data_IF_993501281723
#
_entry.id   IF_993501281723
#
_cell.length_a   1.000
_cell.length_b   1.000
_cell.length_c   1.000
_cell.angle_alpha   90.00
_cell.angle_beta   90.00
_cell.angle_gamma   90.00
#
_symmetry.space_group_name_H-M   'P 1'
#
loop_
_entity.id
_entity.type
_entity.pdbx_description
1 polymer ?
#
# COMPACT_ATOMS: atom_id res chain seq x y z
N UNK A 1 15.06 -53.72 6.40
CA UNK A 1 14.76 -52.59 6.86
C UNK A 1 13.99 -52.18 5.51
N UNK A 2 12.68 -51.25 6.05
CA UNK A 2 12.53 -50.74 5.11
C UNK A 2 12.13 -49.55 4.73
N UNK A 3 12.98 -48.60 3.43
CA UNK A 3 13.05 -47.29 3.76
C UNK A 3 12.19 -46.46 4.19
N UNK A 4 12.27 -45.50 5.21
CA UNK A 4 11.21 -44.61 5.71
C UNK A 4 11.07 -43.31 4.64
N UNK A 5 12.27 -42.98 3.81
CA UNK A 5 11.86 -42.33 3.12
C UNK A 5 11.11 -41.97 1.83
N UNK A 6 9.92 -41.41 1.32
CA UNK A 6 9.25 -41.61 0.95
C UNK A 6 8.53 -40.61 -0.28
N UNK A 7 8.54 -40.55 -1.51
CA UNK A 7 7.89 -39.71 -2.10
C UNK A 7 6.83 -39.31 -1.91
N UNK A 8 6.16 -38.01 -2.00
CA UNK A 8 5.02 -37.62 -1.87
C UNK A 8 3.70 -37.22 -2.76
N UNK A 9 2.99 -37.75 -3.08
CA UNK A 9 2.02 -37.74 -4.08
C UNK A 9 1.85 -36.44 -4.56
N UNK A 10 1.90 -35.69 -5.80
CA UNK A 10 1.88 -34.59 -6.05
C UNK A 10 0.83 -33.67 -6.08
N UNK A 11 -0.23 -33.95 -5.50
CA UNK A 11 -0.98 -33.10 -5.12
C UNK A 11 -1.05 -32.95 -3.53
N UNK A 12 -0.25 -33.74 -2.46
CA UNK A 12 0.25 -33.41 -1.18
C UNK A 12 1.45 -31.90 -1.57
N UNK A 13 2.43 -32.45 -2.07
CA UNK A 13 3.52 -31.58 -2.26
C UNK A 13 3.01 -30.23 -2.71
N UNK A 14 2.18 -29.85 -3.94
CA UNK A 14 1.27 -28.91 -4.22
C UNK A 14 0.40 -28.06 -3.19
N UNK A 15 -0.14 -28.92 -2.27
CA UNK A 15 -0.94 -28.23 -1.35
C UNK A 15 0.30 -27.62 -0.62
N UNK A 16 1.78 -28.41 -0.29
CA UNK A 16 2.31 -28.19 0.59
C UNK A 16 3.00 -26.82 0.29
N UNK A 17 3.78 -26.81 -0.95
CA UNK A 17 4.24 -25.59 -1.79
C UNK A 17 3.11 -24.62 -1.68
N UNK A 18 2.12 -24.94 -2.14
CA UNK A 18 0.96 -23.49 -2.44
C UNK A 18 0.73 -22.80 -1.10
N UNK A 19 0.80 -23.72 0.05
CA UNK A 19 1.34 -22.93 1.59
C UNK A 19 1.99 -21.40 1.76
N UNK A 20 3.11 -21.76 1.02
CA UNK A 20 4.47 -20.46 1.02
C UNK A 20 3.96 -19.75 0.32
N UNK A 21 3.68 -19.61 -1.09
CA UNK A 21 2.87 -18.22 -1.71
C UNK A 21 1.24 -18.07 -1.37
N UNK A 22 0.11 -18.75 -1.26
CA UNK A 22 -0.89 -18.64 -0.97
C UNK A 22 -1.00 -18.42 0.40
N UNK A 23 -1.47 -17.33 1.19
CA UNK A 23 -1.48 -17.61 2.69
C UNK A 23 -3.35 -17.04 2.84
N UNK A 24 -3.21 -16.11 1.88
CA UNK A 24 -4.68 -15.70 2.03
C UNK A 24 -5.30 -15.22 0.93
N UNK A 25 -6.74 -14.68 1.05
CA UNK A 25 -7.45 -13.87 -0.56
C UNK A 25 -5.93 -13.21 -1.12
N UNK A 26 -6.04 -11.82 -0.20
CA UNK A 26 -4.96 -10.94 -0.66
C UNK A 26 -3.73 -11.49 -1.50
N UNK A 27 -2.95 -12.55 -1.20
CA UNK A 27 -2.06 -13.44 -1.63
C UNK A 27 -2.44 -13.57 -3.30
N UNK A 28 -3.57 -13.89 -3.29
CA UNK A 28 -4.44 -14.25 -4.68
C UNK A 28 -4.65 -13.27 -5.59
N UNK A 29 -4.87 -12.24 -4.83
CA UNK A 29 -5.83 -10.87 -5.55
C UNK A 29 -3.84 -9.91 -6.17
N UNK A 30 -3.08 -10.41 -5.19
CA UNK A 30 -1.79 -9.82 -5.42
C UNK A 30 -0.85 -10.57 -7.29
N UNK A 31 -1.16 -11.51 -6.65
CA UNK A 31 -0.68 -12.69 -8.01
C UNK A 31 -1.32 -12.75 -9.25
N UNK A 32 -2.66 -12.63 -9.27
CA UNK A 32 -3.51 -12.63 -10.42
C UNK A 32 -3.21 -10.98 -11.31
N UNK A 33 -3.41 -10.06 -10.20
CA UNK A 33 -3.15 -8.66 -10.67
C UNK A 33 -1.90 -8.60 -11.43
N UNK A 34 -1.23 -8.82 -10.31
CA UNK A 34 0.57 -8.73 -10.86
C UNK A 34 1.08 -9.94 -12.43
N UNK A 35 0.13 -10.91 -12.90
CA UNK A 35 0.02 -11.77 -13.78
C UNK A 35 -1.14 -10.72 -14.97
N UNK A 36 -1.69 -9.76 -14.87
CA UNK A 36 -2.44 -9.39 -15.61
C UNK A 36 -1.70 -7.89 -16.25
N UNK A 37 -0.80 -7.41 -15.06
CA UNK A 37 -0.52 -5.98 -15.42
C UNK A 37 1.13 -6.67 -16.17
N UNK A 38 1.68 -8.08 -16.39
CA UNK A 38 2.34 -8.31 -16.75
C UNK A 38 2.37 -9.09 -18.26
N UNK A 39 0.85 -9.00 -18.23
CA UNK A 39 0.30 -9.59 -19.76
C UNK A 39 -0.22 -7.95 -20.69
N UNK A 40 0.34 -6.81 -20.24
CA UNK A 40 0.64 -5.44 -20.86
C UNK A 40 -1.26 -5.17 -20.66
N UNK A 41 -1.90 -5.69 -19.44
CA UNK A 41 -3.53 -5.10 -19.43
C UNK A 41 -3.94 -3.65 -19.40
N UNK A 42 -4.37 -3.04 -19.95
CA UNK A 42 -4.65 -1.52 -19.63
C UNK A 42 -5.94 -1.32 -19.07
N UNK A 43 -6.24 -2.23 -18.57
CA UNK A 43 -7.78 -2.16 -17.76
C UNK A 43 -7.68 -3.64 -17.07
N UNK A 44 -8.11 -3.22 -15.47
CA UNK A 44 -8.04 -4.31 -14.54
C UNK A 44 -8.96 -4.65 -13.58
N UNK A 45 -10.31 -5.33 -13.58
CA UNK A 45 -11.58 -5.41 -12.44
C UNK A 45 -10.98 -6.03 -11.54
N UNK A 46 -11.35 -6.35 -10.94
CA UNK A 46 -11.07 -7.02 -9.07
C UNK A 46 -12.73 -6.90 -8.38
N UNK A 47 -13.29 -8.09 -8.71
CA UNK A 47 -14.48 -8.65 -7.49
C UNK A 47 -13.92 -9.67 -6.60
N UNK A 48 -14.63 -9.10 -5.73
CA UNK A 48 -14.33 -10.02 -4.29
C UNK A 48 -16.06 -10.38 -4.11
N UNK A 49 -16.24 -11.54 -3.20
CA UNK A 49 -17.07 -12.18 -2.04
C UNK A 49 -16.60 -12.57 -0.98
N UNK A 50 -17.32 -12.46 -0.35
CA UNK A 50 -17.11 -12.44 1.26
C UNK A 50 -15.62 -12.67 1.51
N UNK A 51 -15.20 -11.31 1.40
CA UNK A 51 -13.16 -10.63 1.82
C UNK A 51 -12.74 -11.83 0.75
N UNK A 52 -13.11 -12.65 -0.38
CA UNK A 52 -12.28 -13.57 -1.27
C UNK A 52 -12.62 -14.89 -0.13
N UNK A 53 -13.63 -15.45 0.50
CA UNK A 53 -13.69 -16.77 1.18
C UNK A 53 -14.37 -17.17 0.15
N UNK A 54 -15.43 -16.68 -0.41
CA UNK A 54 -16.82 -17.48 -1.34
C UNK A 54 -15.87 -17.31 -2.72
N UNK A 55 -15.69 -16.10 -3.65
CA UNK A 55 -15.21 -15.77 -4.82
C UNK A 55 -14.43 -14.64 -4.65
N UNK A 56 -13.17 -14.60 -6.18
CA UNK A 56 -11.89 -13.71 -6.78
C UNK A 56 -12.39 -13.80 -7.68
N UNK A 57 -12.87 -12.75 -8.98
CA UNK A 57 -12.61 -12.85 -9.75
C UNK A 57 -11.88 -11.46 -10.15
N UNK A 58 -10.76 -11.66 -11.15
CA UNK A 58 -9.80 -11.11 -12.04
C UNK A 58 -10.30 -10.85 -13.33
N UNK A 59 -10.23 -9.54 -13.98
CA UNK A 59 -10.81 -9.56 -15.51
C UNK A 59 -9.69 -8.44 -15.93
N UNK A 60 -9.00 -9.08 -17.13
CA UNK A 60 -8.24 -7.85 -17.41
C UNK A 60 -8.21 -8.36 -19.26
N UNK A 61 -7.45 -6.95 -19.86
CA UNK A 61 -8.07 -6.57 -20.88
C UNK A 61 -6.27 -6.98 -22.18
N UNK A 62 -5.80 -8.21 -21.25
CA UNK A 62 -4.32 -8.13 -21.58
C UNK A 62 -4.17 -8.85 -22.68
N UNK A 63 -3.15 -9.14 -23.02
CA UNK A 63 -2.67 -10.70 -24.77
C UNK A 63 -3.59 -11.43 -24.33
N UNK A 64 -4.09 -12.06 -23.31
CA UNK A 64 -4.48 -13.46 -23.07
C UNK A 64 -3.84 -14.42 -23.61
N UNK A 65 -4.41 -15.85 -23.82
CA UNK A 65 -3.56 -17.02 -23.56
C UNK A 65 -3.80 -18.15 -24.82
N UNK A 66 -3.08 -18.75 -25.53
CA UNK A 66 -3.73 -19.53 -26.46
C UNK A 66 -4.21 -21.32 -25.69
N UNK A 67 -4.89 -21.74 -26.33
CA UNK A 67 -5.25 -22.81 -25.49
C UNK A 67 -4.61 -23.62 -25.26
N UNK A 68 -3.04 -23.82 -25.40
CA UNK A 68 -1.94 -24.53 -24.92
C UNK A 68 -1.50 -24.24 -24.26
N UNK A 69 -1.09 -22.67 -23.90
CA UNK A 69 -0.76 -21.96 -22.81
C UNK A 69 -1.80 -21.70 -21.77
N UNK A 70 -2.99 -21.72 -21.76
CA UNK A 70 -3.89 -21.69 -20.50
C UNK A 70 -3.90 -22.56 -19.82
N UNK A 71 -3.50 -24.16 -20.49
CA UNK A 71 -3.59 -25.13 -19.72
C UNK A 71 -1.85 -25.36 -18.86
N UNK A 72 -0.78 -25.04 -19.79
CA UNK A 72 0.64 -25.32 -19.78
C UNK A 72 0.96 -23.88 -18.19
N UNK A 73 -0.19 -22.80 -17.78
CA UNK A 73 0.22 -21.79 -17.14
C UNK A 73 -0.26 -22.55 -15.39
N UNK A 74 -0.76 -23.75 -15.29
CA UNK A 74 -1.37 -23.90 -14.20
C UNK A 74 -0.10 -24.92 -13.99
N UNK A 75 0.36 -25.62 -15.02
CA UNK A 75 1.63 -26.55 -14.17
C UNK A 75 2.83 -25.83 -13.72
N UNK A 76 3.50 -26.18 -13.01
CA UNK A 76 4.60 -26.13 -12.01
C UNK A 76 5.69 -25.50 -12.62
N UNK A 77 6.31 -24.75 -12.65
CA UNK A 77 7.46 -24.41 -13.05
C UNK A 77 7.43 -23.76 -14.59
N UNK A 78 6.50 -23.80 -15.05
CA UNK A 78 5.98 -22.92 -16.42
C UNK A 78 5.79 -21.49 -16.61
N UNK A 79 6.42 -20.76 -17.27
CA UNK A 79 6.63 -19.86 -17.34
C UNK A 79 7.28 -19.11 -18.81
N UNK A 80 6.46 -17.76 -18.82
CA UNK A 80 6.83 -17.04 -20.20
C UNK A 80 7.89 -16.18 -20.31
N UNK A 81 8.54 -15.68 -18.39
CA UNK A 81 9.05 -14.63 -18.07
C UNK A 81 10.45 -14.54 -18.19
N UNK A 82 11.10 -16.19 -17.85
CA UNK A 82 12.50 -16.54 -18.13
C UNK A 82 12.59 -17.86 -18.63
N UNK A 83 14.07 -17.71 -19.19
CA UNK A 83 14.16 -19.22 -19.99
C UNK A 83 15.74 -19.29 -19.57
N UNK A 84 16.72 -18.78 -19.01
CA UNK A 84 17.77 -18.60 -18.85
C UNK A 84 17.96 -18.41 -16.74
N UNK A 85 19.41 -18.56 -16.70
CA UNK A 85 19.57 -18.46 -15.29
C UNK A 85 19.81 -16.98 -15.23
N UNK A 86 20.50 -16.81 -16.41
CA UNK A 86 20.97 -15.35 -16.61
C UNK A 86 19.87 -13.96 -16.46
N UNK A 87 18.35 -14.67 -17.03
CA UNK A 87 17.42 -13.98 -16.86
C UNK A 87 17.08 -13.22 -15.42
N UNK A 88 17.46 -13.88 -14.33
CA UNK A 88 17.19 -13.99 -13.07
C UNK A 88 17.18 -12.39 -12.47
N UNK A 89 18.84 -12.17 -13.16
CA UNK A 89 18.94 -11.09 -12.70
C UNK A 89 19.48 -9.51 -13.48
N UNK A 90 18.13 -9.86 -14.22
CA UNK A 90 17.44 -8.89 -15.05
C UNK A 90 16.12 -8.83 -15.26
N UNK A 91 15.56 -8.68 -13.67
CA UNK A 91 14.14 -9.20 -13.92
C UNK A 91 13.43 -7.90 -14.22
N UNK A 92 12.25 -7.46 -15.06
CA UNK A 92 11.44 -6.29 -14.96
C UNK A 92 10.06 -6.38 -14.76
N UNK A 93 9.64 -8.62 -14.94
CA UNK A 93 8.45 -8.55 -15.03
C UNK A 93 8.42 -9.10 -13.06
N UNK A 94 6.98 -8.79 -12.68
CA UNK A 94 6.62 -8.90 -11.45
C UNK A 94 6.42 -10.57 -10.66
N UNK A 95 5.91 -11.54 -11.32
CA UNK A 95 5.74 -12.53 -11.20
C UNK A 95 7.38 -13.31 -12.25
N UNK A 96 7.90 -14.31 -11.86
CA UNK A 96 8.71 -15.17 -12.64
C UNK A 96 8.83 -16.80 -12.49
N UNK A 97 8.42 -16.57 -10.77
CA UNK A 97 8.89 -18.52 -10.79
C UNK A 97 7.95 -19.38 -11.61
N UNK A 98 6.86 -19.26 -11.96
CA UNK A 98 5.75 -20.03 -12.74
C UNK A 98 5.35 -20.67 -11.83
N UNK A 99 4.90 -20.63 -10.84
CA UNK A 99 4.90 -21.38 -8.94
C UNK A 99 3.18 -20.67 -8.95
N UNK A 100 2.66 -19.52 -8.99
CA UNK A 100 1.75 -18.79 -8.36
C UNK A 100 0.17 -19.42 -8.83
N UNK A 101 -0.03 -19.58 -9.79
CA UNK A 101 -1.45 -20.51 -11.00
C UNK A 101 -1.62 -21.33 -10.22
N UNK A 102 -0.21 -22.55 -10.51
CA UNK A 102 -0.17 -24.17 -9.75
C UNK A 102 -0.47 -23.81 -8.26
N UNK A 103 0.03 -23.17 -7.91
CA UNK A 103 -0.20 -22.91 -6.08
C UNK A 103 -1.46 -22.31 -5.78
N UNK A 104 -2.85 -21.44 -6.86
CA UNK A 104 -3.88 -21.17 -6.30
C UNK A 104 -4.65 -22.28 -6.63
N UNK A 105 -4.21 -23.13 -7.98
CA UNK A 105 -5.16 -24.55 -8.78
C UNK A 105 -5.02 -25.29 -7.45
N UNK A 106 -4.11 -25.23 -6.77
CA UNK A 106 -3.90 -26.55 -5.46
C UNK A 106 -4.77 -26.46 -4.60
N UNK A 107 -5.15 -25.02 -3.75
CA UNK A 107 -5.84 -24.98 -2.63
C UNK A 107 -7.59 -24.31 -2.84
N UNK A 108 -7.96 -24.38 -4.75
CA UNK A 108 -9.12 -23.37 -5.15
C UNK A 108 -9.71 -24.30 -6.09
N UNK A 109 -10.58 -23.68 -6.38
CA UNK A 109 -11.85 -24.26 -7.72
C UNK A 109 -11.48 -23.11 -8.45
N UNK A 110 -10.43 -23.22 -9.93
CA UNK A 110 -10.44 -22.31 -11.17
C UNK A 110 -11.21 -22.58 -11.80
N UNK A 111 -11.61 -21.00 -12.68
CA UNK A 111 -12.52 -21.05 -13.94
C UNK A 111 -11.47 -19.78 -14.62
N UNK A 112 -11.12 -20.36 -15.74
CA UNK A 112 -10.34 -19.34 -16.78
C UNK A 112 -10.99 -19.50 -17.80
N UNK A 113 -11.31 -18.01 -18.22
CA UNK A 113 -11.90 -17.46 -19.84
C UNK A 113 -10.70 -16.63 -20.06
N UNK A 114 -10.20 -17.18 -21.61
CA UNK A 114 -9.12 -16.56 -22.23
C UNK A 114 -9.43 -16.76 -23.50
N UNK A 115 -8.61 -15.31 -24.41
CA UNK A 115 -8.64 -15.48 -25.68
C UNK A 115 -8.04 -13.96 -25.99
N UNK A 116 -6.85 -14.48 -27.03
CA UNK A 116 -6.12 -13.84 -27.31
C UNK A 116 -6.88 -12.98 -28.60
N UNK A 117 -6.18 -11.88 -29.25
CA UNK A 117 -6.20 -10.83 -30.19
C UNK A 117 -6.32 -11.87 -31.74
N UNK A 118 -5.39 -12.14 -31.64
CA UNK A 118 -5.63 -12.58 -33.27
C UNK A 118 -6.63 -14.52 -33.47
N UNK A 119 -7.27 -14.77 -32.23
CA UNK A 119 -7.98 -16.06 -32.09
C UNK A 119 -9.66 -15.19 -32.33
N UNK A 120 -10.40 -16.18 -33.10
CA UNK A 120 -11.85 -15.73 -33.14
C UNK A 120 -12.86 -16.26 -31.70
N UNK A 121 -11.69 -17.50 -31.20
CA UNK A 121 -12.82 -18.26 -30.18
C UNK A 121 -11.66 -17.98 -28.26
N UNK A 122 -12.54 -18.22 -27.90
CA UNK A 122 -11.07 -18.19 -26.85
C UNK A 122 -11.31 -19.57 -25.87
N UNK A 123 -10.74 -19.94 -25.16
CA UNK A 123 -10.81 -20.93 -24.45
C UNK A 123 -11.22 -20.69 -22.75
N UNK A 124 -12.01 -21.90 -22.37
CA UNK A 124 -12.90 -21.77 -21.04
C UNK A 124 -12.15 -23.21 -20.39
N UNK A 125 -11.55 -23.06 -19.43
CA UNK A 125 -10.58 -24.30 -18.46
C UNK A 125 -10.91 -24.17 -16.71
N UNK A 126 -11.65 -25.34 -16.45
CA UNK A 126 -11.52 -25.69 -15.19
C UNK A 126 -10.54 -26.39 -14.82
N UNK A 127 -10.50 -26.41 -12.99
CA UNK A 127 -9.37 -26.47 -12.37
C UNK A 127 -9.98 -27.10 -11.30
N UNK A 128 -10.01 -27.97 -10.23
CA UNK A 128 -10.28 -27.67 -8.92
C UNK A 128 -9.29 -28.96 -8.32
N UNK A 129 -8.25 -28.04 -7.06
CA UNK A 129 -7.83 -29.11 -6.23
C UNK A 129 -6.33 -29.77 -7.00
N UNK A 130 -5.96 -28.77 -7.85
CA UNK A 130 -4.71 -29.26 -8.78
C UNK A 130 -5.03 -30.19 -9.96
N UNK A 131 -6.46 -30.72 -10.37
CA UNK A 131 -7.17 -31.41 -10.96
C UNK A 131 -7.54 -30.77 -12.08
N UNK A 132 -7.03 -31.25 -13.18
CA UNK A 132 -7.60 -30.68 -14.74
C UNK A 132 -9.05 -31.11 -14.74
N UNK A 133 -10.12 -30.64 -14.74
CA UNK A 133 -11.74 -30.63 -14.96
C UNK A 133 -12.59 -30.86 -16.64
N UNK A 134 -12.12 -30.22 -17.79
CA UNK A 134 -12.35 -29.92 -18.50
C UNK A 134 -11.68 -28.69 -19.45
N UNK A 135 -11.40 -28.54 -20.43
CA UNK A 135 -11.25 -27.26 -21.52
C UNK A 135 -12.02 -27.63 -22.84
N UNK A 136 -12.70 -26.10 -22.95
CA UNK A 136 -13.51 -26.27 -24.15
C UNK A 136 -13.78 -24.96 -24.44
N UNK A 137 -13.81 -24.69 -26.32
CA UNK A 137 -13.73 -23.44 -26.33
C UNK A 137 -15.14 -22.75 -25.98
N UNK A 138 -15.09 -21.30 -26.40
CA UNK A 138 -15.75 -20.42 -25.41
C UNK A 138 -15.62 -19.05 -26.08
N UNK A 139 -16.65 -18.32 -26.32
CA UNK A 139 -16.85 -17.02 -26.69
C UNK A 139 -16.69 -15.96 -25.56
N UNK A 140 -15.64 -15.12 -25.87
CA UNK A 140 -15.21 -14.68 -24.76
C UNK A 140 -13.81 -13.27 -25.20
N UNK A 141 -13.96 -12.04 -24.20
CA UNK A 141 -13.05 -10.82 -24.60
C UNK A 141 -11.57 -11.18 -24.99
N UNK A 142 -11.32 -10.46 -25.59
CA UNK A 142 -9.07 -10.46 -25.85
C UNK A 142 -9.06 -10.15 -24.24
N UNK A 143 -8.13 -10.97 -23.66
CA UNK A 143 -7.64 -10.83 -22.63
C UNK A 143 -7.73 -11.77 -21.67
N UNK A 144 -7.72 -11.83 -20.09
CA UNK A 144 -8.14 -13.71 -19.04
C UNK A 144 -8.77 -12.82 -17.97
N UNK A 145 -9.88 -14.33 -17.58
CA UNK A 145 -11.26 -13.67 -16.88
C UNK A 145 -10.62 -14.96 -15.72
N UNK A 146 -10.05 -14.59 -15.07
CA UNK A 146 -9.65 -15.74 -13.46
C UNK A 146 -10.67 -15.85 -12.27
N UNK A 147 -11.97 -16.46 -12.60
CA UNK A 147 -12.93 -16.84 -11.36
C UNK A 147 -11.97 -17.84 -10.59
N UNK A 148 -11.68 -17.50 -9.20
CA UNK A 148 -10.92 -18.46 -8.09
C UNK A 148 -12.17 -18.39 -6.96
N UNK A 149 -13.02 -19.76 -6.86
CA UNK A 149 -13.91 -19.60 -5.37
C UNK A 149 -13.33 -20.64 -5.02
N UNK A 150 -14.29 -20.80 -3.41
CA UNK A 150 -13.89 -21.94 -2.45
C UNK A 150 -12.41 -21.36 -2.29
N UNK A 151 -11.53 -20.93 -1.51
CA UNK A 151 -10.25 -20.97 -0.75
C UNK A 151 -10.21 -21.65 -0.08
N UNK A 152 -9.11 -22.30 -0.64
CA UNK A 152 -8.77 -23.60 0.76
C UNK A 152 -10.17 -24.78 1.47
N UNK A 153 -10.81 -25.07 0.11
CA UNK A 153 -11.97 -26.01 0.35
C UNK A 153 -11.74 -26.96 0.83
N UNK A 154 -10.14 -27.64 0.42
CA UNK A 154 -9.79 -28.88 0.34
C UNK A 154 -8.51 -28.67 1.57
N UNK A 155 -8.10 -27.80 2.12
CA UNK A 155 -7.33 -27.67 3.21
C UNK A 155 -7.90 -26.85 4.79
N UNK A 156 -8.32 -27.65 5.15
CA UNK A 156 -9.55 -27.01 6.46
C UNK A 156 -8.88 -26.30 7.51
N UNK A 157 -7.77 -27.10 7.73
CA UNK A 157 -7.13 -26.11 8.91
C UNK A 157 -7.04 -24.49 8.32
N UNK A 158 -6.48 -24.26 7.39
CA UNK A 158 -6.13 -22.99 6.91
C UNK A 158 -7.09 -22.43 6.50
N UNK A 159 -8.62 -22.74 6.16
CA UNK A 159 -9.58 -22.23 6.03
C UNK A 159 -10.31 -21.99 7.62
N UNK A 160 -10.29 -22.22 8.46
CA UNK A 160 -10.47 -21.96 9.76
C UNK A 160 -9.18 -20.93 9.97
N UNK A 161 -7.75 -20.90 9.44
CA UNK A 161 -7.13 -19.36 10.48
C UNK A 161 -7.48 -18.23 9.66
N UNK A 162 -8.01 -18.07 8.76
CA UNK A 162 -8.61 -16.90 7.84
C UNK A 162 -9.70 -16.21 8.90
N UNK A 163 -9.00 -14.71 8.98
CA UNK A 163 -9.24 -13.98 10.16
C UNK A 163 -10.87 -13.23 9.57
N UNK A 164 -11.33 -12.40 10.28
CA UNK A 164 -12.79 -12.31 9.80
C UNK A 164 -12.59 -11.37 8.72
N UNK A 165 -14.08 -11.18 8.33
CA UNK A 165 -14.28 -10.35 6.49
C UNK A 165 -13.63 -9.16 6.49
N UNK A 166 -13.68 -8.33 7.29
CA UNK A 166 -13.18 -7.23 7.70
C UNK A 166 -11.79 -6.98 7.35
N UNK A 167 -11.26 -7.97 8.54
CA UNK A 167 -10.15 -8.21 8.37
C UNK A 167 -9.41 -8.45 6.71
N UNK A 168 -9.68 -9.58 6.28
CA UNK A 168 -9.51 -9.96 5.03
C UNK A 168 -9.68 -8.89 4.05
N UNK A 169 -10.81 -8.12 4.27
CA UNK A 169 -10.88 -7.40 3.19
C UNK A 169 -9.94 -6.26 3.34
N UNK A 170 -9.47 -5.53 4.50
CA UNK A 170 -8.29 -4.72 4.60
C UNK A 170 -6.80 -5.32 4.09
N UNK A 171 -6.96 -6.70 4.08
CA UNK A 171 -5.72 -6.91 3.84
C UNK A 171 -5.37 -6.81 2.22
N UNK A 172 -6.69 -7.03 1.23
CA UNK A 172 -7.09 -6.53 -0.01
C UNK A 172 -7.04 -6.05 -0.55
N UNK A 173 -7.35 -5.10 0.47
CA UNK A 173 -7.12 -3.37 -0.05
C UNK A 173 -5.54 -2.63 0.41
N UNK A 174 -5.03 -3.11 1.04
CA UNK A 174 -3.87 -2.90 1.01
C UNK A 174 -2.97 -3.60 0.27
N UNK A 175 -3.34 -4.78 -0.30
CA UNK A 175 -2.29 -5.33 -1.33
C UNK A 175 -2.29 -4.88 -2.47
N UNK A 176 -3.65 -4.38 -3.12
CA UNK A 176 -4.32 -3.57 -4.05
C UNK A 176 -3.65 -1.74 -4.41
N UNK A 177 -3.66 -1.53 -2.61
CA UNK A 177 -2.97 -0.06 -3.06
C UNK A 177 -1.80 0.15 -3.57
N UNK A 178 -1.01 -1.14 -2.78
CA UNK A 178 0.46 -1.30 -2.77
C UNK A 178 0.50 -1.16 -5.21
N UNK A 179 -0.12 -2.16 -5.15
CA UNK A 179 0.03 -2.10 -7.09
C UNK A 179 -0.38 -1.31 -7.49
N UNK A 180 -1.56 -0.66 -7.22
CA UNK A 180 -2.35 0.93 -8.18
C UNK A 180 -1.48 1.81 -7.80
N UNK A 181 -0.65 2.50 -6.54
CA UNK A 181 0.05 3.13 -6.95
C UNK A 181 1.33 3.34 -7.62
N UNK A 182 1.91 2.10 -8.08
CA UNK A 182 3.17 1.74 -9.09
C UNK A 182 2.29 2.04 -10.23
N UNK A 183 1.58 1.49 -10.81
CA UNK A 183 1.00 1.59 -12.47
C UNK A 183 -0.49 2.77 -12.27
N UNK A 184 -0.03 3.74 -12.09
CA UNK A 184 -1.04 4.98 -12.38
C UNK A 184 -1.84 5.31 -13.93
N UNK A 185 -0.87 4.53 -14.77
CA UNK A 185 -1.35 4.67 -16.11
C UNK A 185 -2.13 3.26 -16.55
N UNK A 186 -2.38 2.46 -15.78
CA UNK A 186 -3.33 1.27 -15.65
C UNK A 186 -4.66 1.82 -15.09
N UNK A 187 -6.03 1.57 -16.03
CA UNK A 187 -7.12 1.31 -15.02
C UNK A 187 -7.30 0.48 -14.28
N UNK A 188 -8.09 0.79 -12.81
CA UNK A 188 -8.29 -0.11 -11.88
C UNK A 188 -9.66 -0.04 -11.26
N UNK A 189 -10.95 -1.08 -11.37
CA UNK A 189 -11.64 -1.05 -10.31
C UNK A 189 -11.40 -2.87 -9.56
N UNK A 190 -12.17 -1.99 -8.38
CA UNK A 190 -12.28 -3.18 -7.01
C UNK A 190 -13.78 -3.06 -6.48
N UNK A 191 -14.53 -3.83 -6.60
CA UNK A 191 -15.70 -4.66 -5.97
C UNK A 191 -15.81 -5.60 -4.50
N UNK A 192 -16.29 -5.06 -3.75
CA UNK A 192 -16.81 -6.01 -2.84
C UNK A 192 -18.37 -6.77 -2.51
N UNK A 193 -18.45 -7.27 -2.83
CA UNK A 193 -19.97 -7.86 -2.61
C UNK A 193 -20.70 -6.90 -2.94
N UNK A 194 -20.67 -6.74 -4.32
CA UNK A 194 -21.40 -5.83 -5.49
C UNK A 194 -20.86 -4.42 -5.35
N UNK A 195 -20.24 -3.85 -3.79
CA UNK A 195 -20.23 -2.35 -3.87
C UNK A 195 -19.02 -2.02 -4.52
N UNK A 196 -18.93 -1.34 -5.13
CA UNK A 196 -17.45 -0.86 -5.61
C UNK A 196 -16.85 0.38 -4.55
N UNK A 197 -15.49 -0.35 -4.50
CA UNK A 197 -14.57 0.81 -3.55
C UNK A 197 -13.72 1.35 -4.04
N UNK A 198 -13.03 0.85 -5.34
CA UNK A 198 -12.16 2.06 -6.04
C UNK A 198 -12.65 1.60 -7.65
N UNK A 199 -12.76 3.30 -8.19
CA UNK A 199 -12.89 3.29 -9.02
C UNK A 199 -11.58 4.15 -10.02
N UNK A 200 -10.79 3.74 -10.30
CA UNK A 200 -9.19 4.26 -10.64
C UNK A 200 -8.95 4.21 -12.06
N UNK A 201 -8.87 5.46 -12.94
CA UNK A 201 -8.76 5.83 -13.87
C UNK A 201 -7.14 5.74 -14.15
N UNK A 202 -6.92 5.70 -15.32
CA UNK A 202 -5.32 6.21 -15.98
C UNK A 202 -5.34 7.59 -15.66
N UNK A 203 -4.01 8.11 -15.25
CA UNK A 203 -3.94 9.50 -14.83
C UNK A 203 -1.85 9.41 -14.33
N UNK A 204 -1.60 10.24 -13.09
CA UNK A 204 -0.49 10.40 -13.08
C UNK A 204 -0.17 10.21 -11.42
N UNK A 205 1.27 10.11 -11.00
CA UNK A 205 1.55 9.61 -9.87
C UNK A 205 0.64 10.29 -8.76
N UNK A 206 0.61 11.43 -8.59
CA UNK A 206 -0.21 12.68 -7.95
C UNK A 206 -1.68 12.16 -7.93
N UNK A 207 -2.32 11.99 -8.51
CA UNK A 207 -3.54 12.24 -9.06
C UNK A 207 -3.69 10.76 -8.31
N UNK A 208 -2.97 9.63 -8.62
CA UNK A 208 -3.46 8.31 -8.54
C UNK A 208 -3.32 7.89 -6.95
N UNK A 209 -2.24 8.82 -5.97
CA UNK A 209 -2.01 8.98 -4.87
C UNK A 209 -3.57 10.06 -4.02
N UNK A 210 -3.96 10.77 -4.80
CA UNK A 210 -5.13 11.24 -4.40
C UNK A 210 -6.30 11.05 -4.58
N UNK A 211 -6.80 9.81 -5.73
CA UNK A 211 -7.88 9.21 -5.54
C UNK A 211 -7.64 8.12 -4.67
N UNK A 212 -6.34 7.37 -4.16
CA UNK A 212 -6.82 6.22 -3.16
C UNK A 212 -6.61 6.81 -1.71
N UNK A 213 -6.14 7.90 -1.37
CA UNK A 213 -6.26 8.01 0.19
C UNK A 213 -6.71 9.44 0.29
N UNK A 214 -7.48 10.09 -0.52
CA UNK A 214 -8.78 11.09 -0.77
C UNK A 214 -7.93 12.47 -1.20
N UNK A 215 -8.82 13.40 -1.63
CA UNK A 215 -8.37 14.70 -2.19
C UNK A 215 -7.71 15.95 -0.87
N UNK A 216 -7.73 15.74 0.47
CA UNK A 216 -6.99 16.62 1.16
C UNK A 216 -5.55 16.21 1.27
N UNK A 217 -5.30 15.11 0.79
CA UNK A 217 -3.08 14.67 0.53
C UNK A 217 -2.97 15.75 -0.45
N UNK A 218 -3.75 16.01 -1.13
CA UNK A 218 -3.21 16.80 -2.47
C UNK A 218 -2.47 17.71 -2.24
N UNK A 219 -3.16 18.76 -0.87
CA UNK A 219 -2.37 19.83 -0.29
C UNK A 219 -1.09 19.56 0.29
N UNK A 220 -0.57 18.38 0.57
CA UNK A 220 0.13 18.37 1.75
C UNK A 220 1.41 17.77 1.14
N UNK A 221 1.36 17.25 -0.23
CA UNK A 221 2.77 16.35 -0.84
C UNK A 221 2.90 17.66 -1.50
N UNK A 222 4.65 17.53 -1.12
CA UNK A 222 5.77 18.07 -1.61
C UNK A 222 6.40 16.98 -2.44
N UNK A 223 6.76 17.52 -3.85
CA UNK A 223 7.75 16.78 -4.50
C UNK A 223 9.04 16.02 -4.22
N UNK A 224 9.26 15.11 -5.08
CA UNK A 224 11.02 14.94 -5.02
C UNK A 224 11.17 14.54 -6.33
N UNK A 225 12.17 14.69 -6.87
CA UNK A 225 12.95 14.15 -7.95
C UNK A 225 14.39 14.69 -8.11
N UNK A 226 14.95 13.67 -7.78
CA UNK A 226 16.39 13.39 -7.72
C UNK A 226 17.15 12.59 -8.69
N UNK A 227 17.67 13.14 -9.55
CA UNK A 227 18.55 11.90 -10.38
C UNK A 227 20.36 11.81 -10.16
N UNK A 228 20.60 10.45 -9.79
CA UNK A 228 22.04 10.43 -9.44
C UNK A 228 22.28 9.12 -10.77
N UNK A 229 23.94 9.22 -10.23
CA UNK A 229 24.20 7.67 -10.71
C UNK A 229 24.38 6.48 -10.27
N UNK A 230 23.85 6.70 -9.02
CA UNK A 230 23.23 5.45 -8.49
C UNK A 230 21.95 4.88 -8.31
N UNK A 231 20.93 5.59 -8.28
CA UNK A 231 19.48 5.69 -8.45
C UNK A 231 18.35 6.86 -8.75
N UNK A 232 17.55 6.81 -9.85
CA UNK A 232 16.54 8.13 -9.25
C UNK A 232 15.52 8.28 -8.68
N UNK A 233 15.49 8.95 -7.52
CA UNK A 233 14.27 9.11 -6.26
C UNK A 233 13.29 10.10 -7.14
N UNK A 234 12.39 9.49 -7.20
CA UNK A 234 11.19 10.26 -7.42
C UNK A 234 9.47 10.21 -6.53
N UNK A 235 8.85 10.86 -7.01
CA UNK A 235 7.71 11.10 -5.47
C UNK A 235 7.65 11.77 -4.53
N UNK A 236 6.37 11.89 -3.59
CA UNK A 236 6.36 12.68 -2.88
C UNK A 236 6.54 12.42 -1.47
N UNK A 237 6.82 13.77 -0.66
CA UNK A 237 6.97 13.34 0.93
C UNK A 237 5.39 14.72 1.12
N UNK A 238 5.10 14.11 2.49
CA UNK A 238 4.02 15.47 3.53
C UNK A 238 4.24 16.26 3.79
N UNK A 239 3.73 17.67 3.92
CA UNK A 239 4.69 18.81 4.48
C UNK A 239 4.86 18.12 6.21
N UNK A 240 5.05 19.64 7.20
CA UNK A 240 5.07 19.03 8.08
C UNK A 240 4.01 18.99 8.80
N UNK A 241 3.40 20.19 9.01
CA UNK A 241 1.87 20.65 9.19
C UNK A 241 1.21 18.91 8.73
N UNK A 242 1.18 17.76 7.71
CA UNK A 242 0.75 16.60 7.53
C UNK A 242 0.82 15.42 8.58
N UNK A 243 1.76 15.59 9.96
CA UNK A 243 2.32 15.08 10.77
C UNK A 243 1.33 14.47 11.26
N UNK A 244 1.19 12.98 11.76
CA UNK A 244 0.25 12.29 12.54
C UNK A 244 0.89 11.22 13.46
N UNK A 245 0.20 11.02 14.49
CA UNK A 245 0.74 10.33 15.84
C UNK A 245 0.29 8.55 15.17
N UNK A 246 -0.95 8.63 14.32
CA UNK A 246 -1.21 7.28 13.90
C UNK A 246 -1.20 6.97 12.29
N UNK A 247 -1.47 5.78 12.00
CA UNK A 247 -1.30 5.59 10.77
C UNK A 247 -0.92 6.73 9.94
N UNK A 248 -0.16 7.13 9.46
CA UNK A 248 0.61 7.86 8.16
C UNK A 248 0.49 6.73 6.97
N UNK A 249 0.49 7.32 5.91
CA UNK A 249 0.57 6.56 4.66
C UNK A 249 1.94 6.28 4.43
N UNK A 250 2.96 5.56 4.24
CA UNK A 250 4.18 4.75 4.39
C UNK A 250 4.58 4.25 3.03
N UNK A 251 5.01 4.34 2.19
CA UNK A 251 5.03 3.43 0.84
C UNK A 251 6.29 4.21 0.26
N UNK A 252 7.32 2.73 -0.24
CA UNK A 252 8.53 2.65 -0.62
C UNK A 252 8.38 1.72 -1.86
N UNK A 253 8.71 2.33 -3.01
CA UNK A 253 8.64 1.35 -4.41
C UNK A 253 10.00 1.36 -4.64
N UNK A 254 10.67 0.17 -5.35
CA UNK A 254 11.48 -0.07 -5.95
C UNK A 254 11.62 -0.86 -7.30
N UNK A 255 11.57 -0.01 -8.67
CA UNK A 255 11.70 -1.08 -10.02
C UNK A 255 10.20 -1.36 -9.54
N UNK A 256 9.36 -0.79 -9.18
CA UNK A 256 7.67 -1.18 -9.57
C UNK A 256 7.33 -2.01 -8.77
N UNK A 257 8.14 -2.44 -7.43
CA UNK A 257 7.81 -3.72 -6.30
C UNK A 257 8.10 -2.78 -5.21
N UNK A 258 6.48 -2.55 -4.20
CA UNK A 258 6.73 -2.35 -2.90
C UNK A 258 7.97 -2.86 -2.05
N UNK A 259 8.34 -1.93 -1.11
CA UNK A 259 9.47 -2.70 0.14
C UNK A 259 9.15 -2.28 1.08
N UNK A 260 9.47 -2.26 2.33
CA UNK A 260 9.75 -2.31 3.72
C UNK A 260 11.16 -2.27 3.88
N UNK A 261 11.69 -0.66 4.11
CA UNK A 261 12.83 -0.63 4.35
C UNK A 261 13.07 0.35 5.53
N UNK A 262 13.25 -0.27 6.80
CA UNK A 262 13.29 0.70 7.83
C UNK A 262 14.26 1.69 8.16
N UNK A 263 16.02 1.25 7.42
CA UNK A 263 16.68 1.96 7.38
C UNK A 263 16.60 3.30 6.41
N UNK A 264 16.28 3.23 5.37
CA UNK A 264 15.14 4.47 4.12
C UNK A 264 14.50 5.14 5.01
N UNK A 265 13.43 4.57 6.07
CA UNK A 265 12.43 5.25 6.54
C UNK A 265 13.65 6.04 7.78
N UNK A 266 13.82 5.77 7.87
CA UNK A 266 14.94 6.33 9.27
C UNK A 266 15.43 7.76 8.60
N UNK A 267 16.04 7.50 7.32
CA UNK A 267 16.21 8.66 6.13
C UNK A 267 15.10 9.43 6.52
N UNK A 268 13.98 8.94 5.92
CA UNK A 268 13.03 10.43 5.79
C UNK A 268 12.86 11.01 7.31
N UNK A 269 12.35 10.39 8.21
CA UNK A 269 12.24 10.72 9.92
C UNK A 269 12.86 11.74 9.86
N UNK A 270 14.46 11.41 9.88
CA UNK A 270 15.75 12.28 10.24
C UNK A 270 15.56 13.63 9.54
N UNK A 271 15.27 13.66 8.10
CA UNK A 271 15.35 14.70 7.49
C UNK A 271 14.11 15.72 7.95
N UNK A 272 12.78 15.22 8.69
CA UNK A 272 11.96 15.79 9.37
C UNK A 272 12.37 16.44 11.26
N UNK A 273 13.39 16.06 11.78
CA UNK A 273 13.98 16.28 12.67
C UNK A 273 13.60 17.55 12.99
N UNK A 274 13.30 18.08 14.55
CA UNK A 274 12.84 19.33 14.72
C UNK A 274 11.80 20.45 13.83
N UNK A 275 11.48 19.54 12.92
CA UNK A 275 10.29 19.98 12.16
C UNK A 275 8.87 19.64 12.34
N UNK A 276 8.59 18.29 13.57
CA UNK A 276 7.28 17.69 13.67
C UNK A 276 7.71 17.43 14.83
N UNK A 277 5.98 17.28 15.74
CA UNK A 277 6.63 16.36 17.27
C UNK A 277 6.74 15.10 17.45
N UNK A 278 7.69 15.55 18.79
CA UNK A 278 8.01 14.03 18.43
C UNK A 278 7.04 12.53 18.65
N UNK A 279 7.98 11.76 18.08
CA UNK A 279 6.10 10.62 17.95
C UNK A 279 5.88 10.63 16.52
N UNK A 280 5.44 11.81 15.91
CA UNK A 280 4.63 11.92 14.84
C UNK A 280 5.57 12.00 13.59
N UNK A 281 4.65 11.22 12.23
CA UNK A 281 5.05 10.89 11.38
C UNK A 281 4.31 11.36 9.95
N UNK A 282 4.75 11.24 8.98
CA UNK A 282 4.23 12.17 7.74
C UNK A 282 4.04 11.39 6.65
N UNK A 283 3.24 11.31 5.82
CA UNK A 283 3.17 10.35 4.80
C UNK A 283 4.34 10.58 3.78
N UNK A 284 4.80 9.44 3.03
CA UNK A 284 5.23 9.23 1.52
C UNK A 284 5.25 8.58 1.09
N UNK A 285 5.48 8.57 -0.51
CA UNK A 285 5.43 7.83 -1.67
C UNK A 285 6.56 7.97 -2.19
N UNK A 286 7.68 6.96 -2.17
CA UNK A 286 8.53 7.33 -2.61
C UNK A 286 9.14 6.66 -3.78
N UNK A 287 9.56 6.65 -4.80
CA UNK A 287 9.44 5.51 -5.67
C UNK A 287 11.56 5.73 -6.08
N UNK A 288 12.03 4.44 -6.15
CA UNK A 288 13.09 4.32 -6.65
C UNK A 288 13.66 3.48 -7.98
N UNK A 289 14.32 4.27 -8.78
CA UNK A 289 14.90 3.86 -9.85
C UNK A 289 16.13 3.32 -10.12
N UNK A 290 16.49 1.88 -9.82
CA UNK A 290 18.00 1.37 -9.35
C UNK A 290 18.43 0.36 -10.65
N UNK A 291 19.39 0.46 -10.83
CA UNK A 291 20.10 -0.20 -12.02
C UNK A 291 19.76 -2.15 -11.07
N UNK A 292 19.60 -2.86 -12.06
CA UNK A 292 18.94 -4.27 -11.50
C UNK A 292 20.12 -5.01 -10.68
N UNK A 293 21.34 -4.51 -11.14
CA UNK A 293 22.36 -5.37 -11.04
C UNK A 293 22.82 -4.76 -9.27
N UNK A 294 22.41 -3.93 -8.73
CA UNK A 294 22.51 -2.94 -8.22
C UNK A 294 21.99 -3.89 -6.59
N UNK A 295 20.91 -4.22 -6.91
CA UNK A 295 19.74 -4.66 -6.23
C UNK A 295 19.66 -6.22 -5.68
N UNK A 296 19.93 -6.75 -4.61
CA UNK A 296 18.77 -8.54 -4.69
C UNK A 296 17.75 -8.12 -3.78
N UNK A 297 16.76 -8.58 -5.04
CA UNK A 297 15.09 -9.19 -4.81
C UNK A 297 14.57 -10.74 -4.05
N UNK A 298 15.81 -11.20 -4.35
CA UNK A 298 15.02 -12.73 -4.19
C UNK A 298 15.33 -13.00 -2.66
N UNK A 299 15.48 -12.49 -1.60
CA UNK A 299 15.93 -12.20 0.09
C UNK A 299 14.58 -13.41 0.52
N UNK A 300 13.32 -12.67 0.23
CA UNK A 300 12.61 -13.04 1.07
C UNK A 300 11.57 -13.79 0.10
N UNK A 301 10.27 -14.61 0.26
CA UNK A 301 9.27 -15.50 -0.40
C UNK A 301 8.17 -13.93 -0.79
N UNK A 302 7.98 -13.34 -0.19
CA UNK A 302 7.01 -12.25 -0.24
C UNK A 302 7.60 -11.08 -1.19
N UNK A 303 9.27 -10.71 -1.10
CA UNK A 303 9.98 -9.77 -2.15
C UNK A 303 9.71 -8.46 -1.65
N UNK A 304 9.11 -8.39 0.03
CA UNK A 304 9.43 -6.74 0.03
C UNK A 304 10.34 -6.16 0.70
N UNK A 305 11.42 -7.62 1.39
CA UNK A 305 12.92 -7.15 1.52
C UNK A 305 13.68 -7.12 0.54
N UNK A 306 14.81 -5.88 -0.02
CA UNK A 306 15.10 -5.39 -1.02
C UNK A 306 16.73 -5.18 -0.40
N UNK A 307 17.77 -5.68 -0.68
CA UNK A 307 18.87 -5.21 -0.48
C UNK A 307 20.13 -4.77 -1.61
N UNK A 308 20.21 -3.11 -1.13
CA UNK A 308 20.98 -2.73 -2.01
C UNK A 308 22.36 -3.04 -2.28
N UNK A 309 23.38 -2.71 -2.83
CA UNK A 309 24.58 -2.30 -2.81
C UNK A 309 25.25 -1.36 -2.47
N UNK A 310 24.78 -0.22 -2.38
CA UNK A 310 25.31 1.10 -1.83
C UNK A 310 24.00 1.97 -0.87
N UNK A 311 23.77 0.99 -0.28
CA UNK A 311 22.65 1.50 0.89
C UNK A 311 23.11 2.46 1.29
N UNK A 312 24.50 2.90 1.94
CA UNK A 312 24.36 3.87 2.86
C UNK A 312 24.33 5.25 1.60
N UNK A 313 24.75 4.95 0.68
CA UNK A 313 24.91 6.48 -0.36
C UNK A 313 23.49 6.57 -0.60
N UNK A 314 22.70 5.54 -0.70
CA UNK A 314 20.88 6.09 -1.13
C UNK A 314 20.58 6.73 -0.11
N UNK A 315 20.98 5.88 0.81
CA UNK A 315 20.49 7.10 2.36
C UNK A 315 20.78 8.28 2.51
N UNK A 316 21.86 8.63 2.45
CA UNK A 316 22.22 10.11 2.08
C UNK A 316 21.56 10.79 0.54
N UNK A 317 21.80 10.19 -0.12
CA UNK A 317 21.22 10.81 -1.02
C UNK A 317 19.26 11.07 -0.92
N UNK A 318 18.83 10.09 -0.85
CA UNK A 318 17.29 10.23 0.02
C UNK A 318 17.17 11.16 0.97
N UNK A 319 17.63 11.37 2.08
CA UNK A 319 17.71 12.14 3.42
C UNK A 319 18.08 13.60 2.60
N UNK A 320 19.05 14.22 2.01
CA UNK A 320 19.09 14.83 1.16
C UNK A 320 17.97 15.49 0.28
N UNK A 321 17.45 14.60 -0.37
CA UNK A 321 16.27 15.22 -1.01
C UNK A 321 15.09 15.38 -0.23
N UNK A 322 14.79 14.63 0.74
CA UNK A 322 13.76 14.60 1.56
C UNK A 322 13.81 16.43 1.95
N UNK A 323 15.08 16.79 2.68
CA UNK A 323 15.27 18.04 3.44
C UNK A 323 15.23 18.86 2.26
N UNK A 324 15.85 18.85 1.29
CA UNK A 324 15.39 19.40 0.24
C UNK A 324 14.53 20.34 -0.26
N UNK A 325 13.49 19.03 -0.48
CA UNK A 325 11.94 19.30 -0.99
C UNK A 325 11.39 20.08 0.24
N UNK A 326 11.43 19.85 1.74
CA UNK A 326 11.23 20.50 2.69
C UNK A 326 11.70 22.07 2.97
N UNK A 327 13.13 22.10 2.64
CA UNK A 327 13.51 23.40 2.83
C UNK A 327 12.47 24.42 1.64
N UNK A 328 12.63 23.81 0.85
CA UNK A 328 11.95 24.91 -0.69
C UNK A 328 10.58 25.39 0.32
N UNK A 329 9.53 24.48 0.87
CA UNK A 329 8.58 24.58 0.79
C UNK A 329 8.81 25.34 2.55
N UNK A 330 9.93 25.64 3.47
CA UNK A 330 9.85 26.20 4.29
C UNK A 330 10.62 28.03 4.00
N UNK A 331 10.82 27.75 3.24
CA UNK A 331 11.52 29.00 2.41
C UNK A 331 10.53 30.13 2.86
N UNK A 332 10.36 30.83 3.61
CA UNK A 332 8.98 31.74 4.04
C UNK A 332 9.31 32.95 2.88
N UNK A 333 7.72 33.14 2.43
CA UNK A 333 8.10 33.93 1.71
C UNK A 333 8.01 35.23 1.67
N UNK A 334 9.74 35.29 1.34
CA UNK A 334 10.86 36.72 0.93
C UNK A 334 9.37 38.00 1.53
N UNK A 335 9.78 38.69 1.93
CA UNK A 335 8.37 39.51 2.36
C UNK A 335 9.13 40.98 1.51
N UNK A 336 8.56 40.56 0.21
CA UNK A 336 8.34 41.49 -1.16
C UNK A 336 8.33 42.90 -0.70
N UNK A 337 9.32 43.41 -0.26
CA UNK A 337 9.30 45.07 0.13
C UNK A 337 8.95 45.80 -1.01
N UNK A 338 9.11 45.50 -2.40
CA UNK A 338 8.48 45.92 -3.23
C UNK A 338 7.50 46.94 -3.04
N UNK A 339 7.96 48.11 -3.00
CA UNK A 339 7.10 49.17 -2.77
C UNK A 339 6.14 49.73 -3.98
N UNK A 340 6.16 49.16 -5.09
CA UNK A 340 4.93 49.49 -6.15
C UNK A 340 3.57 49.32 -5.57
N UNK A 341 3.46 50.78 -5.64
CA UNK A 341 1.77 50.70 -4.86
C UNK A 341 1.72 50.98 -3.74
N UNK A 342 2.88 51.58 -3.13
CA UNK A 342 2.58 52.58 -1.81
C UNK A 342 2.39 53.48 -2.01
N UNK A 343 1.26 54.39 -0.80
CA UNK A 343 1.23 55.97 -1.11
C UNK A 343 2.44 56.69 -0.76
N UNK A 344 3.31 57.65 -1.96
CA UNK A 344 3.97 58.26 -1.21
C UNK A 344 3.97 58.89 0.07
N UNK A 345 5.40 58.60 0.62
CA UNK A 345 5.45 58.71 2.02
C UNK A 345 5.77 60.46 1.81
N UNK A 346 4.62 61.05 2.40
CA UNK A 346 4.88 63.03 1.99
C UNK A 346 6.30 62.96 2.60
N UNK A 347 6.58 63.89 1.83
CA UNK A 347 8.23 64.70 2.14
C UNK A 347 8.02 65.58 3.23
N UNK A 348 8.73 65.54 3.96
CA UNK A 348 8.88 66.51 5.27
C UNK A 348 9.42 67.63 4.47
N UNK A 349 8.26 68.71 4.53
CA UNK A 349 8.18 69.83 4.38
C UNK A 349 8.68 70.99 5.36
N UNK A 350 9.78 71.35 5.15
CA UNK A 350 10.10 72.21 7.06
C UNK A 350 9.31 73.76 6.61
N UNK A 351 8.67 74.22 5.89
CA UNK A 351 7.67 74.92 5.56
C UNK A 351 6.45 75.08 5.45
N UNK A 352 6.07 74.07 6.23
CA UNK A 352 4.43 73.74 6.42
C UNK A 352 4.32 73.78 7.95
N UNK A 353 3.53 74.86 8.89
CA UNK A 353 3.58 74.87 10.16
C UNK A 353 3.20 73.76 10.71
N UNK A 354 3.97 72.91 11.70
CA UNK A 354 3.01 71.50 12.29
C UNK A 354 1.97 72.33 13.15
N UNK A 355 0.54 71.79 12.98
CA UNK A 355 -0.33 72.02 14.08
C UNK A 355 -0.52 71.15 15.02
N UNK A 356 0.00 70.80 16.48
CA UNK A 356 -0.55 70.11 17.08
C UNK A 356 -1.92 69.38 16.79
N UNK A 357 -1.85 67.67 17.02
CA UNK A 357 -3.45 67.01 16.74
C UNK A 357 -3.96 67.82 18.08
N UNK A 358 -5.54 68.16 17.69
CA UNK A 358 -5.76 68.20 18.69
C UNK A 358 -6.59 66.94 19.24
N UNK A 359 -6.47 66.37 20.60
CA UNK A 359 -6.93 65.50 21.56
C UNK A 359 -8.33 65.83 21.71
N UNK A 360 -8.95 65.37 21.08
CA UNK A 360 -10.69 65.08 21.65
C UNK A 360 -10.49 64.15 23.32
N UNK A 361 -10.22 65.18 24.14
CA UNK A 361 -10.72 64.29 25.63
C UNK A 361 -12.22 63.96 25.38
N UNK A 362 -12.73 62.61 25.84
CA UNK A 362 -14.06 62.23 25.81
C UNK A 362 -14.04 61.78 27.16
N UNK A 363 -14.77 62.61 28.05
CA UNK A 363 -14.23 62.21 29.28
C UNK A 363 -15.15 60.94 30.36
N UNK A 364 -15.99 60.78 28.79
CA UNK A 364 -17.48 59.69 29.31
C UNK A 364 -16.95 58.24 28.73
N UNK A 365 -15.72 58.21 28.09
CA UNK A 365 -14.84 57.04 27.36
C UNK A 365 -14.30 55.96 28.34
N UNK A 366 -14.82 55.05 28.82
CA UNK A 366 -14.30 53.83 29.74
C UNK A 366 -14.01 52.73 28.85
N UNK A 367 -12.66 52.43 28.43
CA UNK A 367 -12.31 51.22 27.84
C UNK A 367 -12.78 49.97 28.66
N UNK A 368 -12.93 50.07 30.05
CA UNK A 368 -13.14 49.22 30.85
C UNK A 368 -14.46 48.43 30.93
N UNK A 369 -15.48 49.48 30.55
CA UNK A 369 -16.84 49.11 30.36
C UNK A 369 -16.95 48.07 29.76
N UNK A 370 -17.39 46.65 29.60
CA UNK A 370 -17.91 45.77 28.21
C UNK A 370 -19.54 46.16 28.32
N UNK A 371 -20.23 47.24 27.46
CA UNK A 371 -21.46 47.29 27.49
C UNK A 371 -21.85 45.91 26.88
N UNK A 372 -22.44 44.38 27.25
CA UNK A 372 -23.08 43.66 26.70
C UNK A 372 -24.44 44.04 26.07
N UNK A 373 -24.30 44.34 24.69
CA UNK A 373 -25.64 44.55 23.80
C UNK A 373 -24.93 43.79 22.86
N UNK A 374 -26.18 42.42 22.75
CA UNK A 374 -25.95 41.68 21.03
C UNK A 374 -26.63 42.30 20.08
N UNK A 375 -25.25 42.99 19.35
CA UNK A 375 -25.70 43.12 17.65
C UNK A 375 -26.29 42.24 17.28
N UNK A 376 -27.73 42.32 16.98
CA UNK A 376 -28.28 41.04 16.01
C UNK A 376 -27.30 41.76 14.63
N UNK A 377 -27.14 40.89 14.07
CA UNK A 377 -26.70 40.86 12.67
C UNK A 377 -27.79 40.29 11.93
N UNK A 378 -29.15 40.91 11.16
CA UNK A 378 -29.69 40.74 10.22
C UNK A 378 -28.75 40.17 8.91
N UNK A 379 -28.68 38.63 9.15
CA UNK A 379 -28.08 38.25 7.71
C UNK A 379 -28.87 38.63 6.59
N UNK A 380 -28.62 38.18 5.18
CA UNK A 380 -28.94 39.12 4.26
C UNK A 380 -29.80 38.04 3.89
N UNK A 381 -31.32 38.43 2.97
CA UNK A 381 -32.21 37.48 2.63
C UNK A 381 -31.42 36.90 1.17
N UNK A 382 -32.00 35.14 1.42
CA UNK A 382 -30.76 34.43 0.57
C UNK A 382 -30.55 33.77 0.93
N UNK A 383 -30.12 33.39 2.29
CA UNK A 383 -28.58 32.48 2.89
C UNK A 383 -28.95 31.09 2.86
N UNK A 384 -30.34 30.73 2.83
CA UNK A 384 -30.97 29.11 3.12
C UNK A 384 -31.23 28.91 2.06
N UNK A 385 -31.15 29.56 0.03
CA UNK A 385 -31.65 28.83 -0.51
C UNK A 385 -29.54 28.60 -1.39
N UNK A 386 -28.58 29.19 -0.69
CA UNK A 386 -27.46 28.95 -0.79
C UNK A 386 -26.97 27.19 -0.74
N UNK A 387 -27.85 26.57 0.42
CA UNK A 387 -27.33 25.32 1.17
C UNK A 387 -28.58 24.54 0.77
N UNK A 388 -29.68 24.86 -0.11
CA UNK A 388 -30.73 24.06 -0.70
C UNK A 388 -29.97 23.21 -1.94
N UNK A 389 -29.32 23.13 -2.62
CA UNK A 389 -28.83 22.13 -3.42
C UNK A 389 -27.54 21.17 -2.82
N UNK A 390 -26.91 21.33 -1.47
CA UNK A 390 -25.75 20.28 -1.48
C UNK A 390 -26.61 19.00 -0.64
N UNK A 391 -27.99 18.51 -1.00
CA UNK A 391 -28.49 17.81 -0.52
C UNK A 391 -28.99 16.44 -0.92
N UNK A 392 -28.46 15.99 -2.74
CA UNK A 392 -28.66 15.02 -3.26
C UNK A 392 -27.33 14.54 -3.78
N UNK A 393 -26.57 13.61 -3.62
CA UNK A 393 -26.42 12.51 -3.68
C UNK A 393 -24.72 12.11 -4.27
N UNK A 394 -24.13 11.59 -3.45
CA UNK A 394 -22.35 10.91 -4.06
C UNK A 394 -21.67 10.65 -3.43
N UNK A 395 -21.25 11.95 -2.73
CA UNK A 395 -19.80 12.15 -1.83
C UNK A 395 -20.05 11.70 -0.68
N UNK A 396 -20.92 11.40 0.41
CA UNK A 396 -20.75 10.59 1.36
C UNK A 396 -20.52 9.73 2.31
N UNK A 397 -20.86 8.86 0.56
CA UNK A 397 -20.22 7.34 0.92
C UNK A 397 -18.89 6.74 1.07
N UNK A 398 -17.70 7.67 0.24
CA UNK A 398 -16.15 7.37 0.18
C UNK A 398 -15.69 7.77 1.61
N UNK A 399 -15.91 9.09 2.28
CA UNK A 399 -15.51 9.86 3.76
C UNK A 399 -15.82 8.85 4.97
N UNK A 400 -17.50 8.69 4.98
CA UNK A 400 -17.26 7.57 5.58
C UNK A 400 -16.73 6.01 6.20
N UNK A 401 -16.64 5.65 4.68
CA UNK A 401 -15.40 4.41 5.20
C UNK A 401 -14.17 4.65 5.31
N UNK A 402 -13.68 5.79 5.10
CA UNK A 402 -12.50 6.35 5.19
C UNK A 402 -12.58 6.64 7.13
N UNK A 403 -13.05 6.78 7.71
CA UNK A 403 -13.45 7.37 9.24
C UNK A 403 -13.56 6.29 9.98
N UNK A 404 -14.57 5.29 9.17
CA UNK A 404 -14.27 3.59 9.95
C UNK A 404 -13.35 2.97 10.20
N UNK A 405 -12.37 3.51 9.00
CA UNK A 405 -11.65 2.49 8.50
C UNK A 405 -10.32 3.25 9.29
N UNK A 406 -10.50 4.32 9.63
CA UNK A 406 -9.76 4.46 11.09
C UNK A 406 -9.88 4.15 12.13
N UNK A 407 -10.61 4.10 12.92
CA UNK A 407 -11.62 4.00 14.26
C UNK A 407 -11.55 2.37 14.22
N UNK A 408 -11.85 1.35 12.89
CA UNK A 408 -11.51 0.02 13.23
C UNK A 408 -9.29 -0.49 13.27
N UNK A 409 -9.05 0.49 12.27
CA UNK A 409 -7.37 -0.01 12.61
C UNK A 409 -7.00 0.54 14.09
N UNK A 410 -7.30 1.31 14.69
CA UNK A 410 -6.93 2.21 16.02
C UNK A 410 -7.39 1.08 16.74
N UNK A 411 -8.89 0.15 16.69
CA UNK A 411 -9.03 -1.01 17.58
C UNK A 411 -8.61 -2.06 17.18
N UNK A 412 -8.09 -2.44 16.22
CA UNK A 412 -7.29 -3.57 16.20
C UNK A 412 -6.14 -3.63 16.45
N UNK A 413 -5.22 -2.46 16.43
CA UNK A 413 -3.97 -2.15 17.18
C UNK A 413 -3.95 -2.09 18.33
N UNK A 414 -4.93 -2.30 19.72
CA UNK A 414 -5.26 -2.21 20.84
C UNK A 414 -5.61 -3.47 21.02
N UNK A 415 -5.11 -4.35 20.44
CA UNK A 415 -5.54 -5.85 20.90
C UNK A 415 -4.76 -5.82 22.45
N UNK A 416 -5.79 -5.52 23.50
CA UNK A 416 -5.74 -6.10 24.92
C UNK A 416 -4.45 -6.85 24.99
N UNK A 417 -3.97 -5.94 25.92
CA UNK A 417 -3.40 -6.39 27.30
C UNK A 417 -4.20 -6.70 28.68
N UNK A 418 -5.49 -7.05 28.50
CA UNK A 418 -6.13 -6.33 29.91
C UNK A 418 -5.14 -8.15 31.06
N UNK A 419 -4.18 -7.36 31.96
CA UNK A 419 -3.67 -7.65 32.86
C UNK A 419 -5.67 -7.81 34.23
N UNK A 420 -5.85 -8.39 34.25
CA UNK A 420 -6.61 -8.91 36.14
C UNK A 420 -5.69 -9.48 36.42
N UNK A 421 -5.61 -9.27 37.16
CA UNK A 421 -4.55 -9.41 38.48
C UNK A 421 -5.86 -10.09 39.37
N UNK A 422 -5.64 -11.18 39.68
CA UNK A 422 -5.91 -12.39 40.54
C UNK A 422 -4.89 -12.66 41.40
N UNK A 423 -4.95 -12.09 42.79
CA UNK A 423 -4.02 -12.58 43.69
C UNK A 423 -4.55 -14.20 44.07
N UNK A 424 -3.51 -14.73 43.58
CA UNK A 424 -3.22 -16.43 44.06
C UNK A 424 -1.90 -17.13 44.63
N UNK A 425 -2.07 -17.14 45.99
CA UNK A 425 -1.01 -18.02 46.71
C UNK A 425 -0.05 -18.93 46.08
N UNK A 426 1.30 -18.34 45.98
CA UNK A 426 2.67 -18.91 46.09
C UNK A 426 2.68 -20.08 46.93
N UNK A 427 2.91 -21.46 46.54
CA UNK A 427 3.63 -22.26 46.75
C UNK A 427 4.49 -23.00 46.22
N UNK A 428 5.88 -22.99 46.87
CA UNK A 428 6.99 -23.39 46.15
C UNK A 428 7.18 -24.78 45.93
N UNK A 429 7.16 -25.87 44.67
CA UNK A 429 7.37 -27.14 44.66
C UNK A 429 9.06 -27.00 43.99
N UNK A 430 9.13 -27.24 44.87
CA UNK A 430 10.84 -28.05 45.14
C UNK A 430 10.56 -29.58 44.18
N UNK A 431 11.34 -29.28 42.87
CA UNK A 431 11.65 -31.05 42.41
C UNK A 431 12.05 -30.27 40.64
N UNK A 432 13.04 -29.83 40.26
CA UNK A 432 13.76 -29.98 39.26
C UNK A 432 15.02 -29.35 39.11
N UNK A 433 15.78 -30.00 39.99
CA UNK A 433 17.50 -29.76 40.17
C UNK A 433 18.31 -30.95 39.88
N UNK A 434 18.12 -31.60 39.08
CA UNK A 434 18.79 -33.06 39.17
C UNK A 434 18.86 -34.11 38.01
N UNK A 435 19.65 -33.09 36.40
CA UNK A 435 19.39 -34.06 35.55
C UNK A 435 20.16 -33.26 33.96
N UNK A 436 21.32 -32.19 34.85
CA UNK A 436 21.98 -31.40 33.89
C UNK A 436 23.76 -31.72 34.38
N UNK A 437 24.21 -32.39 35.37
CA UNK A 437 25.67 -32.39 35.29
C UNK A 437 26.08 -34.18 35.62
N UNK A 438 25.48 -35.02 34.33
CA UNK A 438 26.32 -36.26 34.07
C UNK A 438 26.78 -36.92 32.82
N UNK A 439 27.05 -36.01 31.91
CA UNK A 439 26.94 -36.37 30.57
C UNK A 439 28.54 -35.29 30.11
N UNK A 440 30.11 -34.64 31.06
CA UNK A 440 30.87 -34.41 30.52
C UNK A 440 32.07 -35.10 31.09
N UNK A 441 32.38 -36.55 30.89
CA UNK A 441 33.56 -37.18 31.03
C UNK A 441 33.65 -38.21 30.08
N UNK A 442 34.64 -38.71 29.42
CA UNK A 442 35.16 -39.33 28.97
C UNK A 442 34.80 -39.37 27.41
N UNK A 443 36.03 -38.44 26.72
CA UNK A 443 36.92 -39.45 25.65
C UNK A 443 38.08 -39.16 25.16
N UNK A 444 39.41 -39.03 25.93
CA UNK A 444 40.51 -39.20 25.18
C UNK A 444 40.90 -39.48 23.83
N UNK A 445 41.65 -38.86 22.56
CA UNK A 445 42.02 -39.60 21.62
C UNK A 445 42.80 -40.90 21.43
N UNK A 446 42.61 -41.42 20.30
CA UNK A 446 43.56 -42.49 20.03
C UNK A 446 43.72 -42.12 18.53
N UNK A 447 45.16 -42.26 18.10
CA UNK A 447 45.47 -42.65 16.98
C UNK A 447 45.40 -44.07 16.08
N UNK A 448 44.59 -43.36 15.05
CA UNK A 448 45.15 -44.08 13.94
C UNK A 448 44.89 -43.77 12.13
#
# INVERSE_FOLDING_TARGET
MSDIIQLLPDSVANQIAAGEVIQRPASVIKELVENAIDAGATHIDVLVVDAGRTSIQVIDDGKGMSETDARLSFERHATSKIRKADDLFSLRTMGFRGEALASIAAVAQIELKTRMESEDLGTHLSIAGSRFMGQEPCSCPVGSNFLVENLFFNVPARRKFLKSNTTELNNIITAFERIVLVYPQISFTLHSNGTELFSLRACSYRQRIVEVFGKRLNQDLLPIDVDTSLCHIHGFVGKPESARKKAPHQYFFVNDRYMKHPYFHKAVITAFDRLIPQGEQVPYFLYFDVPAENIDVNIHPTKTEIKFENEQAIWQILLAAVKEAVGRFNDIPAIDFDTEGKPDIPVFNPNVGMSAPKVDFNPTYNPFKQTSQPAKSSAPDGWEELYADLGSGGEIRQSKLFEQREDEMISSSLGTVSDTVEEGTIIPSAATQSAAESLIEDRAPSHY
#
